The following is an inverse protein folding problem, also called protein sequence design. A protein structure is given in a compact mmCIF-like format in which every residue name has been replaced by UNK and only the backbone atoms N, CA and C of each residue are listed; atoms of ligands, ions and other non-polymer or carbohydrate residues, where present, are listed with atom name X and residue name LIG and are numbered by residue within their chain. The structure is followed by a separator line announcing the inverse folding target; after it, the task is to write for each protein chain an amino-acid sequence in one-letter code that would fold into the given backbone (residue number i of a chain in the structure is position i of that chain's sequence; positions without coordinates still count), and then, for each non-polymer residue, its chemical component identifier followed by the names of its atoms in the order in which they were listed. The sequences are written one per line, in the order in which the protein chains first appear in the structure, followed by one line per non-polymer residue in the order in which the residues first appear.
data_IF_751587674510
#
_entry.id   IF_751587674510
#
_cell.length_a   1.000
_cell.length_b   1.000
_cell.length_c   1.000
_cell.angle_alpha   90.00
_cell.angle_beta   90.00
_cell.angle_gamma   90.00
#
_symmetry.space_group_name_H-M   'P 1'
#
loop_
_entity.id
_entity.type
_entity.pdbx_description
1 polymer ?
#
# COMPACT_ATOMS: atom_id res chain seq x y z
N UNK A 1 5.47 -12.28 18.75
CA UNK A 1 5.73 -10.72 18.44
C UNK A 1 7.34 -11.15 18.23
N UNK A 2 7.78 -10.92 16.93
CA UNK A 2 8.84 -11.15 16.67
C UNK A 2 9.89 -10.01 17.30
N UNK A 3 10.90 -10.42 18.03
CA UNK A 3 12.07 -9.29 18.57
C UNK A 3 13.03 -9.61 17.88
N UNK A 4 13.31 -8.45 16.84
CA UNK A 4 14.58 -8.59 16.85
C UNK A 4 16.01 -7.59 17.38
N UNK A 5 16.55 -8.82 18.15
CA UNK A 5 17.81 -8.23 18.79
C UNK A 5 18.78 -7.72 17.98
N UNK A 6 18.73 -7.25 16.65
CA UNK A 6 19.74 -6.44 15.88
C UNK A 6 18.79 -5.04 15.35
N UNK A 7 19.83 -4.56 14.00
CA UNK A 7 19.72 -3.36 13.86
C UNK A 7 18.39 -3.53 12.75
N UNK A 8 17.35 -2.34 12.97
CA UNK A 8 16.36 -2.23 12.29
C UNK A 8 16.05 -2.55 10.88
N UNK A 9 15.34 -3.13 9.84
CA UNK A 9 14.70 -3.54 8.65
C UNK A 9 13.90 -2.16 8.09
N UNK A 10 14.32 -1.88 7.23
CA UNK A 10 12.88 -1.41 6.38
C UNK A 10 12.23 -2.86 5.35
N UNK A 11 11.39 -2.37 5.40
CA UNK A 11 9.82 -2.69 4.55
C UNK A 11 9.26 -2.26 3.68
N UNK A 12 9.37 -2.07 2.37
CA UNK A 12 8.93 -0.91 2.02
C UNK A 12 7.70 -1.80 0.36
N UNK A 13 6.38 -1.52 0.75
CA UNK A 13 5.71 -1.86 -0.48
C UNK A 13 5.30 -0.77 -1.34
N UNK A 14 5.44 -0.94 -2.65
CA UNK A 14 5.25 0.47 -3.91
C UNK A 14 4.54 0.04 -4.87
N UNK A 15 3.34 1.22 -4.80
CA UNK A 15 2.24 0.15 -5.88
C UNK A 15 1.94 1.40 -7.04
N UNK A 16 2.17 1.51 -8.24
CA UNK A 16 2.05 2.08 -9.02
C UNK A 16 0.93 1.24 -10.16
N UNK A 17 -0.26 2.42 -10.86
CA UNK A 17 -1.26 1.30 -11.09
C UNK A 17 -1.98 2.45 -12.34
N UNK A 18 -0.68 2.72 -13.60
CA UNK A 18 -1.18 3.36 -14.89
C UNK A 18 -2.27 2.19 -16.15
N UNK A 19 -2.14 1.63 -16.03
CA UNK A 19 -3.01 0.27 -17.47
C UNK A 19 -4.12 -0.22 -16.44
N UNK A 20 -5.24 -0.37 -16.75
CA UNK A 20 -6.40 -0.52 -16.08
C UNK A 20 -7.63 -1.81 -16.90
N UNK A 21 -8.29 -2.45 -16.53
CA UNK A 21 -8.85 -3.02 -17.62
C UNK A 21 -10.19 -2.44 -18.18
N UNK A 22 -10.35 -1.22 -17.39
CA UNK A 22 -11.81 -0.58 -17.99
C UNK A 22 -10.44 0.50 -19.02
N UNK A 23 -10.96 1.16 -20.44
CA UNK A 23 -10.20 1.32 -20.81
C UNK A 23 -9.75 2.86 -20.59
N UNK A 24 -11.00 3.74 -19.83
CA UNK A 24 -11.33 5.05 -19.52
C UNK A 24 -10.40 5.63 -18.48
N UNK A 25 -9.22 4.37 -17.77
CA UNK A 25 -9.00 4.68 -16.52
C UNK A 25 -7.50 4.88 -16.26
N UNK A 26 -6.78 4.89 -17.81
CA UNK A 26 -5.53 4.85 -18.01
C UNK A 26 -4.97 5.84 -17.42
N UNK A 27 -3.36 5.68 -16.61
CA UNK A 27 -2.43 6.81 -15.94
C UNK A 27 -1.31 7.20 -16.99
N UNK A 28 -0.88 7.88 -16.83
CA UNK A 28 0.23 8.06 -17.66
C UNK A 28 1.60 7.83 -16.88
N UNK A 29 1.50 8.24 -15.69
CA UNK A 29 2.58 8.52 -14.42
C UNK A 29 2.59 7.40 -13.29
N UNK A 30 1.95 6.93 -13.20
CA UNK A 30 2.50 6.15 -11.27
C UNK A 30 3.20 4.56 -11.30
N UNK A 31 3.00 4.13 -12.93
CA UNK A 31 4.26 3.33 -13.22
C UNK A 31 5.19 3.63 -12.59
N UNK A 32 5.67 4.58 -13.37
CA UNK A 32 7.09 5.70 -13.62
C UNK A 32 7.44 6.51 -12.11
N UNK A 33 6.58 6.35 -11.37
CA UNK A 33 6.26 7.33 -10.15
C UNK A 33 6.40 6.00 -8.81
N UNK A 34 6.27 4.89 -9.25
CA UNK A 34 6.32 3.67 -8.34
C UNK A 34 7.69 3.58 -8.43
N UNK A 35 8.82 3.60 -9.84
CA UNK A 35 9.41 2.99 -10.11
C UNK A 35 10.42 4.09 -9.49
N UNK A 36 10.64 5.11 -9.75
CA UNK A 36 11.41 6.26 -8.83
C UNK A 36 11.25 6.53 -7.34
N UNK A 37 10.02 6.11 -6.76
CA UNK A 37 9.97 6.19 -5.50
C UNK A 37 11.09 4.38 -5.18
N UNK A 38 10.69 3.55 -5.59
CA UNK A 38 11.33 2.35 -5.38
C UNK A 38 12.89 2.84 -5.47
N UNK A 39 13.32 3.23 -6.36
CA UNK A 39 14.64 3.59 -6.55
C UNK A 39 15.45 4.32 -5.76
N UNK A 40 14.67 5.57 -5.26
CA UNK A 40 14.86 6.61 -3.70
C UNK A 40 14.76 5.52 -2.86
N UNK A 41 13.90 5.16 -2.62
CA UNK A 41 13.74 4.23 -1.13
C UNK A 41 15.33 3.26 -1.33
N UNK A 42 16.05 2.46 -2.36
CA UNK A 42 16.59 1.90 -2.12
C UNK A 42 18.08 2.11 -2.40
N UNK A 43 18.32 3.44 -2.82
CA UNK A 43 19.54 4.05 -2.61
C UNK A 43 19.14 4.94 -1.01
N UNK A 44 18.48 5.53 0.04
CA UNK A 44 18.51 5.87 0.79
C UNK A 44 18.19 4.43 1.98
N UNK A 45 17.89 4.35 1.73
CA UNK A 45 17.41 2.71 2.20
C UNK A 45 18.53 1.47 2.65
N UNK A 46 19.91 1.85 1.48
CA UNK A 46 21.05 0.89 1.64
C UNK A 46 21.75 1.89 2.94
N UNK A 47 21.98 3.12 3.24
CA UNK A 47 22.68 3.78 3.17
C UNK A 47 22.39 3.78 5.00
N UNK A 48 20.97 3.71 5.33
CA UNK A 48 20.51 3.88 6.84
C UNK A 48 20.50 1.98 7.06
N UNK A 49 20.05 1.02 6.23
CA UNK A 49 19.37 -0.53 6.85
C UNK A 49 20.52 -1.48 6.30
N UNK A 50 21.70 -1.18 5.79
CA UNK A 50 22.98 -1.90 5.25
C UNK A 50 21.98 -2.45 3.80
N UNK A 51 22.40 -3.79 4.17
CA UNK A 51 21.64 -5.25 3.14
C UNK A 51 20.07 -5.37 3.92
N UNK A 52 19.56 -4.98 4.88
CA UNK A 52 18.24 -5.17 5.71
C UNK A 52 17.51 -4.14 4.97
N UNK A 53 16.92 -4.02 3.38
CA UNK A 53 16.06 -3.17 2.73
C UNK A 53 15.31 -4.78 1.65
N UNK A 54 14.44 -4.44 2.01
CA UNK A 54 13.59 -5.23 1.20
C UNK A 54 12.26 -4.50 0.48
N UNK A 55 12.19 -4.14 -0.65
CA UNK A 55 10.90 -3.59 -1.49
C UNK A 55 10.80 -4.44 -2.79
N UNK A 56 9.29 -4.21 -2.46
CA UNK A 56 8.59 -5.05 -3.28
C UNK A 56 7.75 -4.19 -4.23
N UNK A 57 7.71 -4.13 -5.27
CA UNK A 57 7.63 -3.40 -6.34
C UNK A 57 6.07 -3.92 -7.45
N UNK A 58 5.09 -3.18 -7.07
CA UNK A 58 3.62 -4.21 -7.51
C UNK A 58 3.32 -2.90 -8.91
N UNK A 59 3.32 -2.96 -10.18
CA UNK A 59 2.89 -2.09 -11.19
C UNK A 59 2.33 -3.19 -12.16
N UNK A 60 1.58 -2.27 -13.10
CA UNK A 60 0.97 -2.41 -14.55
C UNK A 60 1.91 -3.44 -15.33
N UNK A 61 3.01 -2.19 -15.36
CA UNK A 61 4.51 -2.91 -15.74
C UNK A 61 4.96 -4.17 -15.25
N UNK A 62 4.79 -4.72 -14.27
CA UNK A 62 5.23 -5.85 -14.21
C UNK A 62 5.35 -7.13 -14.82
N UNK A 63 6.66 -7.49 -15.39
CA UNK A 63 6.86 -8.86 -15.70
C UNK A 63 6.37 -10.29 -15.54
N UNK A 64 5.68 -10.12 -14.53
CA UNK A 64 5.54 -11.58 -13.79
C UNK A 64 4.15 -11.11 -12.84
N UNK A 65 3.14 -12.30 -12.99
CA UNK A 65 1.71 -11.85 -12.21
C UNK A 65 1.86 -11.21 -10.73
N UNK A 66 3.00 -11.86 -10.16
CA UNK A 66 3.12 -11.71 -8.66
C UNK A 66 3.30 -10.10 -8.44
N UNK A 67 3.84 -9.61 -9.33
CA UNK A 67 4.45 -8.01 -9.52
C UNK A 67 3.70 -7.22 -10.35
N UNK A 68 2.63 -7.68 -10.28
CA UNK A 68 0.86 -6.96 -10.85
C UNK A 68 0.15 -5.93 -9.92
N UNK A 69 0.08 -5.02 -9.66
CA UNK A 69 -0.92 -4.41 -8.59
C UNK A 69 -2.68 -4.52 -8.67
N UNK A 70 -2.65 -5.73 -8.70
CA UNK A 70 -4.14 -5.87 -8.32
C UNK A 70 -4.39 -6.55 -6.50
N UNK A 71 -5.37 -6.18 -5.93
CA UNK A 71 -5.75 -6.03 -4.50
C UNK A 71 -5.16 -7.52 -4.07
N UNK A 72 -4.92 -8.67 -4.89
CA UNK A 72 -4.34 -10.19 -3.91
C UNK A 72 -3.10 -9.61 -3.93
N UNK A 73 -2.31 -9.03 -4.72
CA UNK A 73 -0.87 -8.86 -4.47
C UNK A 73 -0.48 -7.95 -3.33
N UNK A 74 -1.31 -6.91 -3.11
CA UNK A 74 -0.86 -5.91 -2.40
C UNK A 74 -1.02 -6.23 -0.72
N UNK A 75 -2.34 -7.62 -1.08
CA UNK A 75 -2.71 -7.96 0.21
C UNK A 75 -1.79 -9.11 0.90
N UNK A 76 -1.31 -9.89 -0.44
CA UNK A 76 0.07 -10.87 -0.14
C UNK A 76 1.07 -10.63 0.45
N UNK A 77 1.21 -9.34 -0.09
CA UNK A 77 2.84 -8.48 0.52
C UNK A 77 2.58 -7.64 2.11
N UNK A 78 1.52 -7.20 2.11
CA UNK A 78 1.29 -6.72 3.56
C UNK A 78 1.56 -7.68 4.63
N UNK A 79 0.59 -9.15 4.37
CA UNK A 79 0.53 -10.25 4.59
C UNK A 79 2.27 -10.91 5.18
N UNK A 80 2.29 -10.81 4.17
CA UNK A 80 4.67 -11.60 4.15
C UNK A 80 5.25 -10.52 5.32
N UNK A 81 4.79 -9.23 4.81
CA UNK A 81 5.27 -7.95 6.13
C UNK A 81 5.17 -8.66 7.39
N UNK A 82 3.70 -8.41 8.00
CA UNK A 82 3.42 -9.21 9.17
C UNK A 82 4.23 -10.00 9.74
N UNK A 83 4.70 -11.11 8.75
CA UNK A 83 5.25 -12.56 9.25
C UNK A 83 7.00 -12.18 9.48
N UNK A 84 7.54 -10.88 8.87
CA UNK A 84 8.72 -11.11 8.85
C UNK A 84 9.32 -9.77 9.71
N UNK A 85 8.21 -8.67 9.49
CA UNK A 85 8.93 -7.74 10.35
C UNK A 85 8.82 -7.46 11.74
N UNK A 86 9.30 -7.15 12.52
CA UNK A 86 9.66 -7.06 14.02
C UNK A 86 9.24 -5.75 14.22
N UNK A 87 8.98 -5.11 15.66
CA UNK A 87 8.86 -4.27 16.63
C UNK A 87 9.19 -3.23 16.27
N UNK A 88 10.86 -3.07 16.04
CA UNK A 88 11.82 -2.33 15.91
C UNK A 88 12.09 -1.86 14.65
N UNK A 89 11.57 -2.46 13.53
CA UNK A 89 11.58 -2.36 11.72
C UNK A 89 10.81 -1.19 11.44
N UNK A 90 10.74 -1.02 10.12
CA UNK A 90 10.20 0.54 9.55
C UNK A 90 9.47 -0.03 8.43
N UNK A 91 8.06 0.14 7.88
CA UNK A 91 7.25 -0.05 7.08
C UNK A 91 6.88 1.00 5.99
N UNK A 92 7.48 1.18 4.98
CA UNK A 92 6.62 2.36 4.03
C UNK A 92 5.72 1.68 2.97
N UNK A 93 4.58 2.19 2.94
CA UNK A 93 3.61 1.88 1.38
C UNK A 93 3.76 3.19 1.11
N UNK A 94 3.76 2.60 -0.26
CA UNK A 94 3.27 4.30 -1.48
C UNK A 94 2.48 3.70 -2.54
N UNK A 95 1.44 4.52 -2.95
CA UNK A 95 0.37 3.96 -3.95
C UNK A 95 0.29 5.43 -4.71
N UNK A 96 0.66 5.42 -6.30
CA UNK A 96 0.52 6.00 -7.13
C UNK A 96 -0.55 5.47 -8.15
N UNK A 97 -2.08 6.25 -8.07
CA UNK A 97 -2.86 5.82 -8.85
C UNK A 97 -4.30 6.08 -8.93
N UNK A 98 -5.12 6.08 -9.43
CA UNK A 98 -6.90 6.24 -9.24
C UNK A 98 -7.11 6.14 -7.53
N UNK A 99 -7.94 6.64 -6.92
CA UNK A 99 -8.05 6.90 -5.59
C UNK A 99 -9.89 7.23 -5.87
N UNK A 100 -10.88 6.73 -5.04
CA UNK A 100 -12.33 7.47 -5.01
C UNK A 100 -12.41 6.88 -3.50
N UNK A 101 -13.94 7.42 -3.65
CA UNK A 101 -14.69 7.78 -1.96
C UNK A 101 -15.47 6.94 -2.38
N UNK A 102 -16.39 6.25 -1.46
CA UNK A 102 -17.37 5.75 -1.49
C UNK A 102 -18.12 4.95 -0.36
N UNK A 103 -19.38 5.53 -0.04
CA UNK A 103 -20.39 5.21 1.69
C UNK A 103 -20.99 6.92 1.18
N UNK A 104 -21.88 6.82 2.56
CA UNK A 104 -22.46 8.11 3.13
C UNK A 104 -22.06 8.34 4.41
N UNK A 105 -21.88 9.64 4.42
CA UNK A 105 -21.52 10.10 5.24
C UNK A 105 -20.93 9.42 6.27
N UNK A 106 -20.54 9.31 7.60
CA UNK A 106 -19.67 8.76 8.60
C UNK A 106 -19.05 7.49 7.83
N UNK A 107 -19.95 6.93 7.03
CA UNK A 107 -19.49 5.14 6.30
C UNK A 107 -18.32 5.43 5.21
N UNK A 108 -18.11 6.88 4.90
CA UNK A 108 -17.40 6.97 3.27
C UNK A 108 -15.88 6.49 3.70
N UNK A 109 -15.75 5.91 2.82
CA UNK A 109 -14.52 4.98 3.13
C UNK A 109 -13.43 5.50 1.78
N UNK A 110 -12.47 5.42 1.82
CA UNK A 110 -11.71 5.65 0.30
C UNK A 110 -11.04 3.93 -0.20
N UNK A 111 -11.18 4.08 -1.63
CA UNK A 111 -10.42 3.21 -2.01
C UNK A 111 -9.50 3.63 -3.16
N UNK A 112 -8.67 3.02 -3.35
CA UNK A 112 -7.38 2.74 -4.23
C UNK A 112 -7.70 1.30 -5.23
N UNK A 113 -7.96 2.07 -6.52
CA UNK A 113 -8.13 1.04 -7.45
C UNK A 113 -7.20 0.40 -8.28
N UNK A 114 -7.33 -0.78 -8.14
CA UNK A 114 -6.58 -1.78 -9.01
C UNK A 114 -6.39 -1.91 -10.32
N UNK A 115 -5.17 -2.59 -11.00
CA UNK A 115 -5.49 -3.05 -12.26
C UNK A 115 -6.51 -3.67 -13.10
N UNK A 116 -7.05 -4.36 -12.35
CA UNK A 116 -7.39 -5.48 -12.76
C UNK A 116 -9.36 -5.10 -12.42
N UNK A 117 -9.67 -3.81 -12.05
CA UNK A 117 -10.97 -3.04 -12.00
C UNK A 117 -10.92 -3.11 -14.06
N UNK A 118 -12.03 -3.40 -13.68
CA UNK A 118 -12.91 -2.93 -15.17
C UNK A 118 -14.00 -1.36 -15.18
N UNK A 119 -14.57 -1.47 -13.97
CA UNK A 119 -15.47 -0.42 -13.91
C UNK A 119 -15.41 0.32 -12.24
N UNK A 120 -15.74 1.75 -12.80
CA UNK A 120 -15.63 2.51 -11.22
C UNK A 120 -16.82 2.29 -10.51
N UNK A 121 -17.89 1.41 -11.03
CA UNK A 121 -19.04 1.34 -10.13
C UNK A 121 -18.91 1.05 -8.99
N UNK A 122 -18.35 1.71 -7.58
CA UNK A 122 -18.68 1.07 -6.55
C UNK A 122 -19.74 0.88 -6.02
N UNK A 123 -21.01 1.12 -6.29
CA UNK A 123 -22.21 0.63 -5.82
C UNK A 123 -22.37 -0.84 -5.78
N UNK A 124 -20.94 -1.76 -6.69
CA UNK A 124 -21.61 -2.99 -7.03
C UNK A 124 -20.22 -3.73 -5.89
N UNK A 125 -21.03 -4.49 -5.05
CA UNK A 125 -20.38 -5.22 -4.17
C UNK A 125 -19.19 -5.80 -4.52
N UNK A 126 -19.36 -6.89 -5.69
CA UNK A 126 -18.30 -7.92 -6.52
C UNK A 126 -17.13 -6.38 -6.99
N UNK A 127 -16.98 -5.59 -6.98
CA UNK A 127 -15.97 -4.29 -7.82
C UNK A 127 -15.42 -3.73 -6.83
N UNK A 128 -16.19 -3.27 -5.65
CA UNK A 128 -15.87 -2.93 -4.77
C UNK A 128 -14.61 -3.85 -3.95
N UNK A 129 -15.18 -5.23 -3.34
CA UNK A 129 -14.53 -6.16 -2.71
C UNK A 129 -13.25 -6.82 -3.21
N UNK A 130 -13.32 -6.94 -4.71
CA UNK A 130 -12.22 -7.40 -5.56
C UNK A 130 -10.97 -6.63 -6.17
N UNK A 131 -11.70 -6.08 -6.53
CA UNK A 131 -10.80 -5.21 -7.25
C UNK A 131 -10.14 -3.51 -6.79
N UNK A 132 -11.04 -3.38 -5.66
CA UNK A 132 -10.19 -2.32 -4.93
C UNK A 132 -9.51 -2.09 -3.44
N UNK A 133 -8.37 -1.72 -2.80
CA UNK A 133 -8.03 -1.72 -2.02
C UNK A 133 -8.87 -0.49 -0.67
N UNK A 134 -9.73 -0.56 0.00
CA UNK A 134 -10.54 0.04 1.29
C UNK A 134 -9.25 0.52 2.43
N UNK A 135 -9.59 1.78 2.50
CA UNK A 135 -8.70 2.44 4.16
C UNK A 135 -9.36 1.10 4.66
N UNK A 136 -10.06 0.72 4.85
CA UNK A 136 -10.62 -0.63 5.78
C UNK A 136 -9.43 -1.67 6.06
N UNK A 137 -9.39 -2.48 4.78
CA UNK A 137 -8.42 -3.06 4.45
C UNK A 137 -7.37 -3.20 4.89
N UNK A 138 -6.49 -2.05 4.02
CA UNK A 138 -4.85 -1.09 4.93
C UNK A 138 -4.93 -1.01 5.85
N UNK A 139 -6.05 -0.48 7.03
CA UNK A 139 -6.13 -0.33 8.32
C UNK A 139 -5.23 -1.80 8.87
N UNK A 140 -6.35 -2.34 8.35
CA UNK A 140 -6.56 -3.62 9.11
C UNK A 140 -5.34 -4.83 8.60
N UNK A 141 -4.81 -4.54 7.10
CA UNK A 141 -3.20 -4.96 7.13
C UNK A 141 -2.46 -4.17 7.64
N UNK A 142 -1.87 -3.42 8.15
CA UNK A 142 -1.19 -2.37 8.55
C UNK A 142 -1.25 -2.48 10.12
N UNK A 143 -2.54 -2.43 11.06
CA UNK A 143 -2.16 -2.93 11.89
C UNK A 143 -2.04 -4.38 12.39
N UNK A 144 -1.95 -5.51 11.44
CA UNK A 144 -1.36 -6.98 11.87
C UNK A 144 0.45 -6.75 11.72
N UNK A 145 0.96 -5.74 11.45
CA UNK A 145 2.22 -5.68 10.96
C UNK A 145 2.83 -5.58 12.37
N UNK A 146 4.11 -5.85 13.02
CA UNK A 146 4.08 -5.52 14.62
C UNK A 146 5.20 -4.44 14.94
N UNK A 147 5.61 -3.92 13.52
CA UNK A 147 6.49 -2.71 13.14
C UNK A 147 6.02 -1.37 14.16
N UNK A 148 6.56 -0.54 14.83
CA UNK A 148 5.83 0.71 15.40
C UNK A 148 6.30 1.95 14.28
N UNK A 149 6.42 1.80 13.50
CA UNK A 149 6.65 2.93 12.28
C UNK A 149 6.45 2.91 11.54
N UNK A 150 5.25 2.97 11.07
CA UNK A 150 4.84 2.66 9.02
C UNK A 150 4.61 4.65 8.82
N UNK A 151 5.06 4.20 7.43
CA UNK A 151 4.55 5.52 6.85
C UNK A 151 3.50 5.09 5.99
N UNK A 152 2.48 5.79 5.50
CA UNK A 152 1.94 5.43 4.07
C UNK A 152 1.71 6.74 3.44
N UNK A 153 1.97 6.83 1.98
CA UNK A 153 1.91 7.90 1.32
C UNK A 153 1.08 7.41 -0.09
N UNK A 154 0.00 8.62 -0.25
CA UNK A 154 -0.29 8.50 -1.29
C UNK A 154 -0.53 9.70 -2.05
N UNK A 155 -0.36 9.18 -3.70
CA UNK A 155 -0.01 9.62 -4.47
C UNK A 155 -1.56 9.81 -5.17
N UNK A 156 -2.78 9.75 -5.35
CA UNK A 156 -4.13 9.67 -5.64
C UNK A 156 -5.21 10.59 -5.33
N UNK A 157 -6.00 10.60 -6.49
CA UNK A 157 -7.34 11.72 -5.98
C UNK A 157 -8.20 11.47 -4.61
N UNK A 158 -8.91 12.12 -3.41
CA UNK A 158 -9.40 11.72 -2.92
C UNK A 158 -8.43 11.40 -1.44
N UNK A 159 -6.90 11.23 -1.43
CA UNK A 159 -6.43 10.66 -0.26
C UNK A 159 -6.69 10.96 0.85
N UNK A 160 -7.05 12.48 0.86
CA UNK A 160 -7.96 12.79 2.41
C UNK A 160 -8.41 11.74 3.22
N UNK A 161 -9.16 11.42 2.79
CA UNK A 161 -9.88 10.45 3.30
C UNK A 161 -9.03 8.99 3.73
N UNK A 162 -8.45 8.85 2.81
CA UNK A 162 -7.23 7.67 3.73
C UNK A 162 -6.72 8.18 4.37
N UNK A 163 -6.24 9.32 4.55
CA UNK A 163 -5.02 9.67 5.43
C UNK A 163 -5.99 10.05 7.32
N UNK A 164 -7.22 10.61 6.74
CA UNK A 164 -8.67 10.34 7.72
C UNK A 164 -8.35 9.05 8.96
N UNK A 165 -8.97 8.10 7.65
CA UNK A 165 -9.18 6.45 8.31
C UNK A 165 -7.92 5.56 9.07
N UNK A 166 -6.72 6.08 7.99
CA UNK A 166 -5.41 5.58 8.73
C UNK A 166 -5.38 6.42 10.16
N UNK A 167 -4.89 7.63 10.19
CA UNK A 167 -4.74 8.69 11.34
C UNK A 167 -5.42 8.22 12.68
N UNK A 168 -6.46 7.49 12.22
CA UNK A 168 -7.66 6.79 13.53
C UNK A 168 -7.27 5.68 13.97
N UNK A 169 -5.81 5.17 13.34
CA UNK A 169 -4.99 3.47 14.42
C UNK A 169 -4.73 4.53 14.49
N UNK A 170 -4.98 5.34 16.42
CA UNK A 170 -4.29 5.60 17.04
C UNK A 170 -2.82 5.27 17.32
N UNK A 171 -1.87 5.60 18.07
CA UNK A 171 -0.09 5.69 18.43
C UNK A 171 -0.52 3.84 18.77
N UNK A 172 -0.17 3.17 18.22
CA UNK A 172 -0.05 1.25 18.70
C UNK A 172 0.84 1.93 20.04
N UNK A 173 0.02 1.67 21.15
CA UNK A 173 0.28 1.62 22.57
C UNK A 173 1.71 1.39 22.61
N UNK A 174 2.34 2.93 22.96
CA UNK A 174 4.12 2.91 22.96
C UNK A 174 3.92 2.41 24.53
N UNK A 175 3.69 1.02 25.10
CA UNK A 175 3.74 1.04 26.77
C UNK A 175 4.99 0.22 26.75
N UNK A 176 6.10 0.37 27.71
CA UNK A 176 7.67 -0.20 28.07
C UNK A 176 7.27 -1.18 27.71
#
# INVERSE_FOLDING_TARGET
TITHKGKPHLYALVVGTSDYSGTNLDLRFPDLDAAAMAHGLQAVGTRLFEDRVYIRVLSTAGKIPQDISTRANIEKTLKEFAEKAGTGDVVICYFSGHGTTYGQAEKNQFYYLTKDIGSENLSDPEIRNNYTVSSGDLTKWLTAIPAHKEVVIFDACHSGKAVEALSSLGAKDLSP
#
